data_IF_942087084846
#
_entry.id   IF_942087084846
#
_cell.length_a   1.000
_cell.length_b   1.000
_cell.length_c   1.000
_cell.angle_alpha   90.00
_cell.angle_beta   90.00
_cell.angle_gamma   90.00
#
_symmetry.space_group_name_H-M   'P 1'
#
loop_
_entity.id
_entity.type
_entity.pdbx_description
1 polymer ?
#
# COMPACT_ATOMS: atom_id res chain seq x y z
N UNK A 1 -7.67 -12.06 -3.40
CA UNK A 1 -6.44 -11.44 -2.90
C UNK A 1 -7.22 -9.66 -3.10
N UNK A 2 -7.43 -8.52 -2.41
CA UNK A 2 -7.45 -7.55 -2.42
C UNK A 2 -6.22 -6.61 -2.73
N UNK A 3 -6.77 -5.19 -3.04
CA UNK A 3 -5.75 -4.22 -3.40
C UNK A 3 -6.34 -2.99 -3.28
N UNK A 4 -5.88 -1.59 -4.09
CA UNK A 4 -5.98 -0.71 -3.50
C UNK A 4 -5.77 0.34 -4.67
N UNK A 5 -6.55 1.24 -4.85
CA UNK A 5 -6.52 2.15 -6.01
C UNK A 5 -5.36 3.40 -5.23
N UNK A 6 -4.58 4.02 -6.28
CA UNK A 6 -3.93 5.19 -5.91
C UNK A 6 -3.89 6.60 -6.80
N UNK A 7 -4.53 7.64 -7.02
CA UNK A 7 -4.13 8.46 -8.26
C UNK A 7 -2.44 9.06 -7.90
N UNK A 8 -1.67 8.72 -8.63
CA UNK A 8 -0.56 9.47 -9.00
C UNK A 8 -0.43 11.09 -9.43
N UNK A 9 0.53 12.16 -9.34
CA UNK A 9 0.60 12.85 -9.14
C UNK A 9 0.38 13.33 -11.09
N UNK A 10 -0.85 13.93 -11.30
CA UNK A 10 -1.03 13.93 -13.13
C UNK A 10 -1.98 12.97 -13.22
N UNK A 11 -3.08 12.43 -12.27
CA UNK A 11 -4.66 11.53 -12.52
C UNK A 11 -4.29 10.88 -12.99
N UNK A 12 -2.72 9.79 -12.70
CA UNK A 12 -2.89 8.90 -13.38
C UNK A 12 -3.30 7.42 -12.33
N UNK A 13 -4.19 6.50 -12.73
CA UNK A 13 -4.56 5.70 -11.55
C UNK A 13 -3.32 4.49 -11.65
N UNK A 14 -3.42 3.87 -10.88
CA UNK A 14 -2.41 2.72 -10.36
C UNK A 14 -3.01 2.01 -9.01
N UNK A 15 -2.84 0.73 -9.60
CA UNK A 15 -3.64 -0.10 -8.38
C UNK A 15 -2.76 -1.27 -8.16
N UNK A 16 -2.49 -1.17 -6.64
CA UNK A 16 -1.60 -1.71 -5.81
C UNK A 16 -2.32 -3.23 -5.53
N UNK A 17 -1.56 -4.68 -5.60
CA UNK A 17 -2.49 -5.80 -5.10
C UNK A 17 -1.77 -6.99 -4.44
N UNK A 18 -2.31 -7.66 -3.70
CA UNK A 18 -1.63 -8.50 -3.36
C UNK A 18 -1.88 -9.81 -4.67
N UNK A 19 -0.36 -10.80 -4.75
CA UNK A 19 -0.49 -11.54 -5.65
C UNK A 19 0.30 -13.14 -4.65
N UNK A 20 0.18 -14.32 -5.02
CA UNK A 20 0.80 -15.30 -4.92
C UNK A 20 1.53 -15.35 -6.01
N UNK A 21 3.12 -15.45 -5.61
CA UNK A 21 3.46 -16.38 -6.50
C UNK A 21 4.07 -18.38 -6.49
N UNK A 22 5.23 -18.85 -7.10
CA UNK A 22 4.55 -19.72 -7.13
C UNK A 22 4.88 -20.78 -6.28
N UNK A 23 5.61 -19.97 -4.78
CA UNK A 23 5.62 -20.70 -3.80
C UNK A 23 4.68 -20.56 -2.56
N UNK A 24 3.56 -19.97 -3.31
CA UNK A 24 2.53 -19.28 -2.56
C UNK A 24 2.58 -18.42 -1.41
N UNK A 25 3.59 -17.58 -1.93
CA UNK A 25 3.94 -16.56 -0.88
C UNK A 25 2.84 -15.45 -1.26
N UNK A 26 2.56 -14.40 -0.39
CA UNK A 26 1.79 -13.31 -0.62
C UNK A 26 3.21 -11.92 -1.16
N UNK A 27 2.77 -11.33 -2.03
CA UNK A 27 3.36 -10.19 -2.79
C UNK A 27 2.78 -9.19 -2.85
N UNK A 28 3.27 -8.07 -2.97
CA UNK A 28 2.69 -6.81 -3.06
C UNK A 28 3.31 -6.33 -4.96
N UNK A 29 2.29 -5.89 -5.79
CA UNK A 29 2.08 -6.13 -6.99
C UNK A 29 1.68 -5.01 -7.70
N UNK A 30 1.71 -4.05 -8.71
CA UNK A 30 1.60 -2.98 -9.31
C UNK A 30 1.44 -3.30 -10.46
N UNK A 31 -0.35 -2.66 -10.55
CA UNK A 31 -1.02 -2.43 -12.50
C UNK A 31 -1.24 -1.02 -12.45
N UNK A 32 -1.59 -0.83 -13.87
CA UNK A 32 -1.57 0.70 -14.28
C UNK A 32 -2.95 0.70 -15.62
N UNK A 33 -3.61 1.41 -15.69
CA UNK A 33 -4.84 0.83 -16.94
C UNK A 33 -3.63 1.11 -18.56
N UNK A 34 -4.06 0.09 -19.27
CA UNK A 34 -3.17 0.02 -20.42
C UNK A 34 -3.41 1.60 -21.50
N UNK A 35 -4.87 2.14 -21.44
CA UNK A 35 -5.26 3.29 -22.16
C UNK A 35 -6.25 3.89 -21.03
N UNK A 36 -5.40 5.07 -20.54
CA UNK A 36 -5.83 6.42 -19.89
C UNK A 36 -7.07 6.99 -20.60
N UNK A 37 -7.14 7.13 -22.07
CA UNK A 37 -8.07 7.82 -22.93
C UNK A 37 -9.47 7.36 -22.50
N UNK A 38 -9.27 5.79 -22.12
CA UNK A 38 -10.96 4.68 -21.80
C UNK A 38 -11.52 5.02 -20.35
N UNK A 39 -12.19 6.15 -20.29
CA UNK A 39 -13.08 6.61 -19.32
C UNK A 39 -13.38 5.40 -18.41
N UNK A 40 -14.02 4.39 -18.90
CA UNK A 40 -14.06 2.67 -18.09
C UNK A 40 -12.73 1.77 -17.95
N UNK A 41 -11.45 2.50 -18.29
CA UNK A 41 -10.05 1.86 -17.69
C UNK A 41 -10.47 0.37 -17.41
N UNK A 42 -10.83 -0.25 -18.72
CA UNK A 42 -11.19 -1.78 -18.94
C UNK A 42 -9.98 -2.88 -18.73
N UNK A 43 -8.75 -2.17 -19.56
CA UNK A 43 -7.73 -2.86 -19.24
C UNK A 43 -6.65 -2.26 -18.76
N UNK A 44 -5.90 -3.21 -17.80
CA UNK A 44 -4.87 -2.87 -16.96
C UNK A 44 -3.65 -3.85 -17.48
N UNK A 45 -2.16 -3.24 -17.36
CA UNK A 45 -1.79 -3.89 -17.60
C UNK A 45 -0.51 -4.15 -16.42
N UNK A 46 -0.34 -5.40 -16.22
CA UNK A 46 0.83 -5.54 -14.91
C UNK A 46 2.11 -5.09 -15.14
N UNK A 47 3.09 -4.51 -14.20
CA UNK A 47 4.44 -3.74 -13.83
C UNK A 47 5.51 -4.67 -14.55
N UNK A 48 6.09 -4.73 -14.94
CA UNK A 48 7.23 -5.75 -15.60
C UNK A 48 8.60 -6.12 -14.44
N UNK A 49 8.06 -5.09 -13.53
CA UNK A 49 8.67 -4.85 -12.24
C UNK A 49 8.36 -6.29 -10.89
N UNK A 50 7.13 -6.79 -11.31
CA UNK A 50 6.16 -7.44 -10.45
C UNK A 50 6.86 -8.64 -9.89
N UNK A 51 7.14 -9.12 -8.86
CA UNK A 51 6.43 -8.43 -7.43
C UNK A 51 7.29 -7.12 -6.75
N UNK A 52 6.77 -6.05 -6.89
CA UNK A 52 7.66 -4.91 -6.31
C UNK A 52 7.69 -4.94 -4.44
N UNK A 53 7.32 -5.62 -4.33
CA UNK A 53 7.41 -5.87 -2.73
C UNK A 53 7.35 -7.33 -2.32
N UNK A 54 8.06 -8.13 -2.22
CA UNK A 54 8.43 -9.57 -1.54
C UNK A 54 9.02 -9.89 0.06
N UNK A 55 8.09 -11.11 0.34
CA UNK A 55 8.79 -11.24 1.76
C UNK A 55 10.17 -11.88 1.65
N UNK A 56 11.15 -11.65 2.51
CA UNK A 56 12.41 -11.87 2.16
C UNK A 56 13.41 -12.53 3.32
N UNK A 57 13.78 -13.17 3.77
CA UNK A 57 14.69 -13.09 4.73
C UNK A 57 15.23 -12.09 5.32
N UNK A 58 15.49 -11.11 4.64
CA UNK A 58 16.32 -9.57 5.02
C UNK A 58 14.99 -9.03 5.74
N UNK A 59 13.57 -8.94 5.12
CA UNK A 59 13.36 -7.97 5.73
C UNK A 59 12.20 -8.61 6.72
N UNK A 60 12.06 -9.82 7.06
CA UNK A 60 11.76 -11.04 8.30
C UNK A 60 10.19 -10.82 8.21
N UNK A 61 9.46 -10.79 6.51
CA UNK A 61 7.91 -10.54 6.83
C UNK A 61 7.54 -12.19 6.62
N UNK A 62 6.80 -12.65 7.34
CA UNK A 62 5.56 -13.75 7.48
C UNK A 62 4.90 -13.83 5.75
N UNK A 63 5.54 -14.67 5.00
CA UNK A 63 5.23 -15.43 3.60
C UNK A 63 3.64 -15.30 3.24
N UNK A 64 2.99 -15.90 4.85
CA UNK A 64 1.75 -16.33 4.39
C UNK A 64 0.43 -15.02 5.28
N UNK A 65 1.53 -14.11 5.46
CA UNK A 65 0.22 -13.56 6.46
C UNK A 65 0.61 -11.60 6.13
N UNK A 66 0.70 -10.95 4.69
CA UNK A 66 1.91 -10.35 4.42
C UNK A 66 0.65 -9.72 2.86
N UNK A 67 -0.60 -8.74 3.38
CA UNK A 67 -1.19 -8.79 1.86
C UNK A 67 -2.36 -7.29 2.50
N UNK A 68 -3.03 -6.83 1.43
CA UNK A 68 -4.01 -6.05 1.30
C UNK A 68 -3.17 -4.54 1.55
N UNK A 69 -2.50 -4.00 0.81
CA UNK A 69 -1.76 -2.60 0.34
C UNK A 69 -2.90 -1.50 0.37
N UNK A 70 -2.84 -0.78 1.26
CA UNK A 70 -3.91 0.74 1.40
C UNK A 70 -3.46 1.36 0.28
N UNK A 71 -4.54 2.45 0.13
CA UNK A 71 -4.32 3.66 -1.20
C UNK A 71 -2.84 4.50 -0.15
N UNK A 72 -2.20 4.96 -1.03
CA UNK A 72 -0.63 5.18 -0.78
C UNK A 72 -1.34 6.93 -0.59
N UNK A 73 -0.24 7.70 0.19
CA UNK A 73 -0.34 8.93 0.49
C UNK A 73 0.87 9.54 -0.04
N UNK A 74 1.00 10.73 -0.33
CA UNK A 74 1.97 11.39 -0.37
C UNK A 74 3.02 12.30 0.87
N UNK A 75 3.75 12.15 1.14
CA UNK A 75 4.28 12.93 2.46
C UNK A 75 4.61 14.55 1.93
N UNK A 76 4.69 14.73 2.92
CA UNK A 76 5.65 17.01 2.59
C UNK A 76 6.68 16.42 1.90
N UNK A 77 7.74 15.72 2.10
CA UNK A 77 9.09 15.50 1.89
C UNK A 77 9.16 14.44 0.84
N UNK A 78 7.53 14.71 -0.18
CA UNK A 78 7.71 14.24 -1.41
C UNK A 78 8.11 12.25 -1.82
N UNK A 79 7.55 12.16 -0.50
CA UNK A 79 7.87 10.18 -0.77
C UNK A 79 5.94 9.74 -0.68
N UNK A 80 6.17 8.52 -1.03
CA UNK A 80 5.05 8.00 -1.03
C UNK A 80 5.08 7.17 -0.06
N UNK A 81 4.02 6.62 0.66
CA UNK A 81 3.71 6.07 1.35
C UNK A 81 2.63 5.16 1.04
N UNK A 82 2.66 3.64 2.18
CA UNK A 82 1.63 2.63 1.62
C UNK A 82 1.90 2.04 3.51
N UNK A 83 0.49 1.19 3.47
CA UNK A 83 1.08 0.27 4.59
C UNK A 83 0.24 -0.84 4.16
N UNK A 84 0.85 -2.28 4.44
CA UNK A 84 0.24 -3.38 4.27
C UNK A 84 0.19 -4.36 5.14
N UNK A 85 -0.81 -4.95 5.58
CA UNK A 85 -1.43 -5.82 6.52
C UNK A 85 -0.43 -6.93 6.61
N UNK A 86 -0.13 -7.16 8.21
CA UNK A 86 0.37 -8.37 8.39
C UNK A 86 0.49 -8.87 9.99
N UNK A 87 1.36 -9.93 10.29
CA UNK A 87 1.33 -9.64 11.61
C UNK A 87 2.69 -10.75 12.02
N UNK A 88 3.10 -10.40 13.67
CA UNK A 88 3.98 -11.52 13.57
C UNK A 88 3.74 -11.85 14.94
N UNK A 89 3.71 -13.59 15.05
CA UNK A 89 3.15 -14.43 16.01
C UNK A 89 2.37 -14.13 16.44
N UNK A 90 1.07 -13.10 17.60
CA UNK A 90 0.24 -13.06 17.43
C UNK A 90 0.12 -11.54 17.60
N UNK A 91 1.16 -10.56 17.25
CA UNK A 91 0.79 -9.33 17.16
C UNK A 91 0.36 -8.67 15.60
N UNK A 92 -0.15 -8.02 15.85
CA UNK A 92 -0.90 -7.38 14.13
C UNK A 92 -0.29 -6.47 14.12
N UNK A 93 0.08 -6.53 12.73
CA UNK A 93 0.94 -4.68 12.07
C UNK A 93 0.35 -4.28 10.94
N UNK A 94 0.50 -2.83 10.99
CA UNK A 94 0.40 -2.52 9.70
C UNK A 94 1.90 -1.94 9.49
N UNK A 95 2.27 -2.78 8.26
CA UNK A 95 4.04 -2.44 7.94
C UNK A 95 3.87 -1.36 6.92
N UNK A 96 4.69 -0.16 7.46
CA UNK A 96 4.87 0.47 6.40
C UNK A 96 6.28 0.97 5.58
N UNK A 97 5.49 0.59 4.07
CA UNK A 97 6.63 1.37 2.75
C UNK A 97 6.93 2.66 2.81
N UNK A 98 7.68 3.22 1.92
CA UNK A 98 8.36 4.39 1.20
C UNK A 98 8.42 4.45 -0.19
N UNK A 99 8.27 5.13 -1.27
CA UNK A 99 9.20 5.44 -2.12
C UNK A 99 8.70 6.65 -3.28
N UNK A 100 9.51 6.70 -3.80
CA UNK A 100 9.76 7.95 -4.64
C UNK A 100 9.30 8.04 -5.88
N UNK A 101 9.05 6.61 -6.48
CA UNK A 101 8.75 6.75 -7.99
C UNK A 101 7.67 5.78 -8.39
N UNK A 102 7.33 4.92 -6.94
CA UNK A 102 5.69 4.29 -6.49
C UNK A 102 6.15 2.92 -7.24
N UNK A 103 7.56 2.92 -7.18
CA UNK A 103 7.79 1.16 -8.11
C UNK A 103 8.97 0.51 -7.18
N UNK A 104 9.74 1.31 -6.81
CA UNK A 104 11.45 0.54 -6.36
C UNK A 104 10.46 1.17 -4.14
N UNK A 105 10.17 0.14 -3.49
CA UNK A 105 9.78 0.42 -1.88
C UNK A 105 10.69 0.10 -1.21
N UNK A 106 11.01 0.68 -0.29
CA UNK A 106 11.71 0.20 1.08
C UNK A 106 11.23 0.24 2.45
N UNK A 107 11.04 -0.37 2.88
CA UNK A 107 10.34 -1.14 4.14
C UNK A 107 10.71 -0.29 5.72
N UNK A 108 9.91 0.84 5.84
CA UNK A 108 9.83 1.44 7.45
C UNK A 108 10.96 0.17 8.49
N UNK A 109 11.45 1.38 9.33
CA UNK A 109 12.09 0.69 10.20
C UNK A 109 10.97 0.32 11.51
N UNK A 110 10.33 0.88 11.49
CA UNK A 110 8.92 0.61 12.57
C UNK A 110 7.84 0.24 11.78
N UNK A 111 6.40 -0.31 11.88
CA UNK A 111 5.38 -0.34 11.51
C UNK A 111 4.72 1.29 11.98
N UNK A 112 3.66 1.50 10.67
CA UNK A 112 2.54 2.42 11.12
C UNK A 112 2.22 2.22 12.48
N UNK A 113 1.41 1.62 12.43
CA UNK A 113 0.78 0.36 14.10
C UNK A 113 0.95 -0.92 14.26
N UNK A 114 0.94 -1.34 15.19
CA UNK A 114 1.08 -2.88 15.83
C UNK A 114 0.10 -2.57 16.82
N UNK A 115 -0.43 -3.93 17.24
CA UNK A 115 -0.83 -3.99 18.81
C UNK A 115 -1.21 -6.01 19.20
N UNK A 116 -1.09 -5.76 20.14
CA UNK A 116 -0.61 -7.10 20.67
C UNK A 116 -1.64 -7.68 20.54
N UNK A 117 -1.79 -9.39 20.25
CA UNK A 117 -2.96 -10.39 20.39
C UNK A 117 -4.29 -9.92 19.87
N UNK A 118 -4.24 -9.30 18.92
CA UNK A 118 -5.20 -8.86 17.77
C UNK A 118 -5.54 -10.08 16.44
N UNK A 119 -3.82 -10.94 15.95
CA UNK A 119 -3.65 -11.56 15.33
C UNK A 119 -3.48 -11.45 13.77
N UNK A 120 -3.82 -11.69 12.81
CA UNK A 120 -3.70 -10.73 11.56
C UNK A 120 -4.26 -9.73 11.17
N UNK A 121 -3.61 -8.67 11.24
CA UNK A 121 -4.55 -7.32 9.85
C UNK A 121 -4.75 -7.57 8.96
N UNK A 122 -6.04 -7.80 8.22
CA UNK A 122 -5.87 -7.85 6.74
C UNK A 122 -7.26 -6.27 6.39
N UNK A 123 -6.65 -6.12 5.35
CA UNK A 123 -7.39 -4.74 4.44
C UNK A 123 -7.38 -3.40 5.58
N UNK A 124 -6.03 -2.94 5.73
CA UNK A 124 -5.40 -2.04 6.96
C UNK A 124 -6.43 -0.69 5.82
N UNK A 125 -6.54 0.39 6.61
CA UNK A 125 -7.13 1.74 5.83
C UNK A 125 -6.79 2.77 6.51
N UNK A 126 -5.98 3.60 6.09
CA UNK A 126 -5.44 5.15 6.26
C UNK A 126 -5.19 5.73 5.70
N UNK A 127 -6.48 7.07 6.27
CA UNK A 127 -6.47 8.35 5.74
C UNK A 127 -6.75 9.26 6.72
N UNK A 128 -6.19 10.49 6.18
CA UNK A 128 -6.65 11.78 7.17
C UNK A 128 -8.66 12.35 7.32
N UNK A 129 -8.82 12.80 7.80
CA UNK A 129 -10.15 13.78 8.76
C UNK A 129 -10.06 14.93 9.07
N UNK A 130 -10.98 15.40 8.16
CA UNK A 130 -11.35 17.17 8.76
C UNK A 130 -11.90 16.72 10.28
N UNK A 131 -10.67 17.79 11.24
CA UNK A 131 -11.41 18.01 12.61
C UNK A 131 -12.47 18.87 12.70
N UNK A 132 -13.20 19.96 11.44
CA UNK A 132 -14.36 20.37 11.69
C UNK A 132 -15.52 19.82 10.39
N UNK A 133 -16.21 19.79 10.12
CA UNK A 133 -17.03 19.43 9.12
C UNK A 133 -17.35 18.10 8.80
N UNK A 134 -17.87 17.67 7.07
CA UNK A 134 -18.91 16.67 6.82
C UNK A 134 -17.97 16.38 5.31
N UNK A 135 -16.94 16.34 4.88
CA UNK A 135 -16.27 16.41 3.71
C UNK A 135 -15.30 15.70 3.78
N UNK A 136 -14.99 14.66 2.65
CA UNK A 136 -14.05 13.94 3.28
C UNK A 136 -12.68 14.40 2.18
N UNK A 137 -11.62 14.34 2.31
CA UNK A 137 -10.23 15.03 2.13
C UNK A 137 -9.17 13.57 0.85
N UNK A 138 -8.59 14.37 0.84
CA UNK A 138 -7.74 13.63 -0.11
C UNK A 138 -6.54 12.94 0.89
N UNK A 139 -6.55 11.58 0.49
CA UNK A 139 -5.05 10.76 1.72
C UNK A 139 -3.92 11.84 1.59
N UNK A 140 -3.40 12.35 0.37
CA UNK A 140 -2.23 12.87 0.80
C UNK A 140 -2.47 14.41 0.95
N UNK A 141 -3.60 15.21 1.49
CA UNK A 141 -3.79 16.64 2.22
C UNK A 141 -3.18 16.31 3.79
N UNK A 142 -2.23 17.47 3.77
CA UNK A 142 -1.55 17.48 5.05
C UNK A 142 -2.24 17.97 5.67
N UNK A 143 -1.87 18.08 7.60
CA UNK A 143 -2.51 18.57 8.77
C UNK A 143 -1.46 19.92 8.55
N UNK A 144 -1.70 20.88 9.47
CA UNK A 144 -0.93 22.03 9.64
C UNK A 144 0.06 21.50 11.00
N UNK A 145 1.30 22.18 10.82
CA UNK A 145 2.45 21.53 12.25
C UNK A 145 1.38 21.56 13.22
N UNK A 146 1.35 21.26 14.69
CA UNK A 146 0.80 21.39 15.56
C UNK A 146 2.20 22.47 16.60
#
# INVERSE_FOLDING_TARGET
MSGSATLLRGGKPVFLYTGLDLLEQQTQNLAYPKNLSDPLLREWVKSPKNPIISPTTANKINSSSFRDPTTAWLGKDGHWRMAVGSKRVTRGLAILYRSKNFVDWAKAKHPLYSMEDTGMWECPDFYPVLNDGSIGIDTSVNGRPC
#
